data_IF_840582867455
#
_entry.id   IF_840582867455
#
_cell.length_a   1.000
_cell.length_b   1.000
_cell.length_c   1.000
_cell.angle_alpha   90.00
_cell.angle_beta   90.00
_cell.angle_gamma   90.00
#
_symmetry.space_group_name_H-M   'P 1'
#
loop_
_entity.id
_entity.type
_entity.pdbx_description
1 polymer ?
#
# COMPACT_ATOMS: atom_id res chain seq x y z
N UNK A 1 18.14 -2.00 -13.12
CA UNK A 1 16.98 -1.60 -11.99
C UNK A 1 16.38 -0.94 -13.04
N UNK A 2 14.91 -1.06 -12.95
CA UNK A 2 13.99 -0.53 -12.96
C UNK A 2 13.06 -0.42 -11.71
N UNK A 3 12.43 1.13 -11.62
CA UNK A 3 11.02 1.04 -10.02
C UNK A 3 10.28 0.73 -10.46
N UNK A 4 9.21 0.48 -10.08
CA UNK A 4 7.62 0.13 -10.23
C UNK A 4 6.99 0.99 -8.94
N UNK A 5 6.14 1.84 -9.25
CA UNK A 5 4.91 2.45 -7.89
C UNK A 5 3.70 1.96 -8.79
N UNK A 6 3.54 1.47 -7.68
CA UNK A 6 1.71 0.80 -8.35
C UNK A 6 1.32 1.78 -7.15
N UNK A 7 -0.14 2.26 -7.90
CA UNK A 7 -1.13 3.11 -7.18
C UNK A 7 -2.20 2.63 -7.24
N UNK A 8 -3.06 2.77 -6.08
CA UNK A 8 -4.83 1.96 -6.54
C UNK A 8 -5.53 3.22 -6.53
N UNK A 9 -5.21 4.61 -6.82
CA UNK A 9 -5.79 5.72 -6.21
C UNK A 9 -6.83 6.06 -4.89
N UNK A 10 -8.28 6.62 -5.05
CA UNK A 10 -8.84 6.74 -4.27
C UNK A 10 -9.97 5.29 -4.55
N UNK A 11 -9.98 4.36 -3.21
CA UNK A 11 -10.87 3.19 -3.24
C UNK A 11 -12.12 3.26 -2.93
N UNK A 12 -12.33 4.95 -2.45
CA UNK A 12 -13.67 4.95 -1.58
C UNK A 12 -14.70 5.51 -3.01
N UNK A 13 -13.73 6.07 -4.30
CA UNK A 13 -14.85 6.88 -5.05
C UNK A 13 -14.97 5.90 -5.90
N UNK A 14 -14.05 4.41 -6.89
CA UNK A 14 -14.68 3.82 -7.74
C UNK A 14 -15.31 2.52 -7.08
N UNK A 15 -16.86 2.22 -7.53
CA UNK A 15 -17.80 1.37 -7.15
C UNK A 15 -17.39 -0.31 -7.99
N UNK A 16 -18.27 -0.75 -7.55
CA UNK A 16 -19.19 -1.10 -6.85
C UNK A 16 -19.03 -1.72 -5.38
N UNK A 17 -20.22 -1.60 -4.65
CA UNK A 17 -19.88 -1.72 -3.12
C UNK A 17 -19.30 -2.97 -3.09
N UNK A 18 -18.07 -3.07 -2.19
CA UNK A 18 -17.37 -4.05 -1.69
C UNK A 18 -18.04 -5.24 -1.12
N UNK A 19 -18.27 -6.69 -2.31
CA UNK A 19 -18.86 -7.56 -1.75
C UNK A 19 -18.70 -8.03 -0.31
N UNK A 20 -19.33 -7.28 0.77
CA UNK A 20 -19.21 -7.59 2.03
C UNK A 20 -19.08 -9.26 2.33
N UNK A 21 -17.68 -10.05 1.72
CA UNK A 21 -18.12 -11.62 2.36
C UNK A 21 -17.41 -11.59 3.52
N UNK A 22 -18.64 -12.80 4.16
CA UNK A 22 -18.35 -12.99 5.94
C UNK A 22 -17.00 -13.34 6.46
N UNK A 23 -15.78 -12.30 6.85
CA UNK A 23 -14.81 -12.82 7.21
C UNK A 23 -13.91 -11.30 6.86
N UNK A 24 -13.22 -10.96 7.52
CA UNK A 24 -12.33 -9.50 7.86
C UNK A 24 -11.67 -9.47 6.76
N UNK A 25 -11.73 -8.22 5.91
CA UNK A 25 -10.70 -8.05 4.71
C UNK A 25 -9.02 -7.54 5.40
N UNK A 26 -8.12 -8.74 5.40
CA UNK A 26 -7.18 -8.78 5.35
C UNK A 26 -6.69 -7.57 4.62
N UNK A 27 -5.70 -6.56 4.44
CA UNK A 27 -5.05 -5.40 3.74
C UNK A 27 -4.40 -5.70 2.51
N UNK A 28 -4.21 -6.92 2.81
CA UNK A 28 -3.49 -7.26 0.93
C UNK A 28 -4.27 -7.72 0.44
N UNK A 29 -6.03 -8.55 0.74
CA UNK A 29 -6.72 -8.45 0.12
C UNK A 29 -7.43 -7.48 -0.74
N UNK A 30 -7.30 -6.24 0.41
CA UNK A 30 -8.09 -5.14 -0.08
C UNK A 30 -6.77 -4.49 -1.08
N UNK A 31 -5.04 -4.18 -1.03
CA UNK A 31 -4.40 -3.81 -1.66
C UNK A 31 -4.83 -4.97 -3.05
N UNK A 32 -4.66 -5.85 -3.19
CA UNK A 32 -4.68 -6.23 -4.34
C UNK A 32 -5.68 -6.86 -5.33
N UNK A 33 -7.33 -6.07 -4.83
CA UNK A 33 -8.28 -6.42 -5.26
C UNK A 33 -8.34 -4.62 -5.97
N UNK A 34 -8.17 -4.04 -4.98
CA UNK A 34 -7.77 -2.38 -5.23
C UNK A 34 -6.85 -2.12 -7.11
N UNK A 35 -5.43 -2.50 -6.65
CA UNK A 35 -5.15 -2.49 -8.00
C UNK A 35 -5.23 -3.22 -9.31
N UNK A 36 -5.85 -4.54 -8.77
CA UNK A 36 -6.65 -5.28 -10.20
C UNK A 36 -8.05 -4.23 -10.76
N UNK A 37 -8.57 -3.99 -10.13
CA UNK A 37 -9.85 -2.65 -10.07
C UNK A 37 -8.75 -1.84 -10.63
N UNK A 38 -7.84 -1.14 -10.29
CA UNK A 38 -7.15 0.13 -10.76
C UNK A 38 -6.09 0.29 -12.39
N UNK A 39 -5.95 -1.24 -12.37
CA UNK A 39 -5.36 -1.36 -13.49
C UNK A 39 -6.25 -1.36 -14.58
N UNK A 40 -7.44 -2.28 -14.41
CA UNK A 40 -8.47 -2.82 -15.35
C UNK A 40 -9.12 -1.53 -15.78
N UNK A 41 -9.75 -0.49 -14.79
CA UNK A 41 -10.22 1.02 -15.08
C UNK A 41 -9.20 2.09 -15.83
N UNK A 42 -8.26 2.14 -15.78
CA UNK A 42 -6.95 2.93 -16.20
C UNK A 42 -6.76 1.91 -17.66
N UNK A 43 -6.89 0.84 -18.31
CA UNK A 43 -6.44 0.13 -19.49
C UNK A 43 -7.95 0.27 -20.34
N UNK A 44 -9.39 0.32 -19.64
CA UNK A 44 -10.17 0.92 -20.29
C UNK A 44 -10.52 2.48 -20.59
N UNK A 45 -9.97 3.24 -19.44
CA UNK A 45 -10.42 4.73 -19.44
C UNK A 45 -9.60 4.98 -21.18
N UNK A 46 -8.02 4.44 -21.26
CA UNK A 46 -7.21 4.82 -22.26
C UNK A 46 -7.22 3.73 -23.81
N UNK A 47 -8.38 3.00 -23.72
CA UNK A 47 -8.75 2.15 -24.74
C UNK A 47 -9.66 3.08 -25.65
N UNK A 48 -10.63 3.92 -25.06
CA UNK A 48 -11.67 4.75 -25.54
C UNK A 48 -10.86 5.82 -26.05
N UNK A 49 -9.79 6.25 -25.45
CA UNK A 49 -9.45 7.43 -26.02
C UNK A 49 -8.50 6.70 -27.42
N UNK A 50 -7.81 5.86 -27.10
CA UNK A 50 -7.04 5.37 -28.57
C UNK A 50 -7.85 5.09 -29.90
N UNK A 51 -9.29 5.35 -29.61
CA UNK A 51 -10.45 4.94 -31.04
C UNK A 51 -11.16 6.09 -31.15
N UNK A 52 -10.17 7.37 -30.89
CA UNK A 52 -11.00 9.04 -31.24
C UNK A 52 -10.21 9.92 -32.11
N UNK A 53 -8.90 9.25 -32.12
CA UNK A 53 -7.79 9.73 -33.34
C UNK A 53 -7.83 9.26 -34.82
N UNK A 54 -8.48 8.08 -35.27
CA UNK A 54 -9.26 7.83 -36.70
C UNK A 54 -9.85 8.16 -37.15
N UNK A 55 -10.00 8.73 -38.12
CA UNK A 55 -10.91 9.53 -38.68
C UNK A 55 -12.56 8.94 -38.57
N UNK A 56 -13.59 9.82 -38.73
CA UNK A 56 -14.85 10.21 -39.39
C UNK A 56 -15.58 8.86 -40.17
N UNK A 57 -16.07 8.11 -39.00
CA UNK A 57 -17.34 7.01 -39.44
C UNK A 57 -18.65 7.23 -38.50
N UNK A 58 -19.68 7.23 -39.22
CA UNK A 58 -20.56 6.97 -38.66
C UNK A 58 -21.14 5.59 -37.67
N UNK A 59 -21.36 5.39 -36.66
CA UNK A 59 -21.54 4.31 -35.76
C UNK A 59 -23.15 4.00 -35.91
N UNK A 60 -23.44 2.91 -37.05
CA UNK A 60 -24.36 2.65 -37.38
C UNK A 60 -24.62 0.80 -36.63
N UNK A 61 -25.68 0.93 -35.41
CA UNK A 61 -26.39 -0.03 -34.71
C UNK A 61 -26.19 -1.34 -35.26
N UNK A 62 -25.19 -2.02 -35.29
CA UNK A 62 -24.73 -3.36 -35.85
C UNK A 62 -25.04 -4.32 -34.64
N UNK A 63 -25.92 -5.25 -34.41
CA UNK A 63 -26.31 -6.41 -33.52
C UNK A 63 -25.93 -7.60 -34.29
N UNK A 64 -24.25 -8.24 -34.64
CA UNK A 64 -23.93 -8.94 -35.07
C UNK A 64 -23.76 -10.34 -34.42
N UNK A 65 -24.11 -11.59 -34.39
CA UNK A 65 -24.19 -12.85 -33.28
C UNK A 65 -23.16 -13.59 -34.20
N UNK A 66 -21.96 -13.65 -33.89
CA UNK A 66 -20.78 -14.68 -34.68
C UNK A 66 -20.58 -15.50 -33.44
N UNK A 67 -20.81 -16.95 -34.06
CA UNK A 67 -19.96 -18.06 -33.27
C UNK A 67 -19.10 -18.26 -33.75
N UNK A 68 -17.54 -18.22 -33.26
CA UNK A 68 -16.59 -18.51 -33.58
C UNK A 68 -15.16 -18.89 -32.68
N UNK A 69 -15.00 -20.03 -32.41
CA UNK A 69 -13.61 -20.92 -31.58
C UNK A 69 -12.71 -20.52 -32.19
N UNK A 70 -12.03 -18.96 -31.74
CA UNK A 70 -11.02 -19.26 -32.28
C UNK A 70 -9.97 -18.23 -30.91
N UNK A 71 -9.08 -18.90 -30.10
CA UNK A 71 -8.50 -17.96 -29.08
C UNK A 71 -7.69 -16.42 -29.52
N UNK A 72 -8.60 -15.66 -29.67
CA UNK A 72 -7.87 -14.31 -30.06
C UNK A 72 -7.60 -13.87 -28.71
N UNK A 73 -6.00 -13.45 -28.47
CA UNK A 73 -5.30 -12.57 -27.66
C UNK A 73 -6.55 -11.21 -27.90
N UNK A 74 -7.76 -10.96 -27.20
CA UNK A 74 -8.41 -9.77 -27.69
C UNK A 74 -7.51 -8.75 -26.61
N UNK A 75 -7.40 -7.42 -27.56
CA UNK A 75 -6.31 -6.07 -27.87
C UNK A 75 -6.59 -5.61 -26.19
N UNK A 76 -5.54 -6.00 -26.05
CA UNK A 76 -5.21 -5.15 -24.09
C UNK A 76 -4.69 -4.01 -24.52
N UNK A 77 -5.11 -2.64 -24.07
CA UNK A 77 -4.49 -1.42 -24.25
C UNK A 77 -2.97 -1.63 -23.99
N UNK A 78 -1.90 -0.96 -25.00
CA UNK A 78 -0.73 -0.86 -24.90
C UNK A 78 -0.45 -0.03 -23.94
N UNK A 79 0.38 -0.87 -23.05
CA UNK A 79 1.14 -0.88 -21.32
C UNK A 79 1.57 1.24 -21.66
N UNK A 80 1.96 1.71 -22.52
CA UNK A 80 2.81 2.86 -22.81
C UNK A 80 1.41 3.80 -22.95
N UNK A 81 0.28 3.70 -22.94
CA UNK A 81 -0.99 4.35 -22.92
C UNK A 81 -1.30 4.97 -21.38
N UNK A 82 -1.27 3.96 -20.54
CA UNK A 82 -2.17 4.25 -19.30
C UNK A 82 -0.90 3.69 -18.21
N UNK A 83 0.11 3.61 -18.49
CA UNK A 83 1.63 4.02 -17.61
C UNK A 83 2.83 5.10 -17.72
N UNK A 84 3.37 5.25 -16.92
CA UNK A 84 4.06 6.99 -17.65
C UNK A 84 5.71 6.19 -16.49
N UNK A 85 6.65 7.05 -17.47
CA UNK A 85 7.89 7.18 -16.65
C UNK A 85 7.97 8.52 -16.08
N UNK A 86 8.16 8.49 -14.76
CA UNK A 86 8.42 9.79 -14.60
C UNK A 86 9.62 9.76 -12.96
N UNK A 87 10.33 10.30 -13.20
CA UNK A 87 11.87 10.47 -11.92
C UNK A 87 12.51 9.21 -11.88
N UNK A 88 12.85 8.71 -12.84
CA UNK A 88 13.15 6.90 -13.59
C UNK A 88 11.86 5.93 -12.79
N UNK A 89 10.82 5.95 -12.41
CA UNK A 89 10.08 5.36 -11.75
C UNK A 89 8.75 4.81 -13.24
N UNK A 90 8.67 3.68 -12.97
CA UNK A 90 7.67 3.33 -13.95
C UNK A 90 6.28 3.34 -12.98
N UNK A 91 5.22 4.26 -13.32
CA UNK A 91 3.95 4.17 -12.57
C UNK A 91 2.52 3.41 -12.78
N UNK A 92 2.37 2.67 -12.21
CA UNK A 92 1.03 1.87 -12.69
C UNK A 92 -0.07 2.03 -11.56
N UNK A 93 -1.07 2.55 -11.98
CA UNK A 93 -1.19 3.09 -13.80
C UNK A 93 0.06 4.15 -13.42
N UNK A 94 -0.23 5.11 -14.95
CA UNK A 94 0.02 6.49 -14.84
C UNK A 94 -0.73 7.61 -13.81
N UNK A 95 -0.73 8.46 -13.52
CA UNK A 95 -0.88 9.24 -12.18
C UNK A 95 -1.24 10.25 -12.94
N UNK A 96 -2.39 11.04 -12.89
CA UNK A 96 -2.90 11.84 -13.05
C UNK A 96 -2.92 13.60 -11.66
N UNK A 97 -1.93 14.17 -11.30
CA UNK A 97 -1.92 14.56 -9.84
C UNK A 97 -2.74 15.86 -10.53
N UNK A 98 -2.85 16.38 -11.26
CA UNK A 98 -4.10 17.66 -11.55
C UNK A 98 -5.60 17.30 -10.62
N UNK A 99 -6.03 16.45 -10.70
CA UNK A 99 -6.95 15.47 -9.93
C UNK A 99 -6.87 14.92 -8.57
N UNK A 100 -5.21 15.21 -7.74
CA UNK A 100 -5.40 14.71 -6.51
C UNK A 100 -5.48 16.07 -5.58
N UNK A 101 -5.98 15.40 -4.31
CA UNK A 101 -6.08 16.73 -3.60
C UNK A 101 -7.38 16.35 -3.00
N UNK A 102 -7.83 16.41 -1.36
CA UNK A 102 -8.88 16.63 -0.42
C UNK A 102 -10.08 17.85 -0.75
N UNK A 103 -11.34 17.52 -0.81
CA UNK A 103 -12.27 18.23 -0.97
C UNK A 103 -12.20 19.42 -0.43
N UNK A 104 -12.32 19.20 0.79
CA UNK A 104 -11.91 20.54 2.34
C UNK A 104 -10.41 20.72 2.91
N UNK A 105 -10.62 21.81 3.28
CA UNK A 105 -9.01 22.52 3.91
C UNK A 105 -8.74 21.00 5.29
N UNK A 106 -7.17 21.23 4.38
CA UNK A 106 -6.22 20.15 5.17
C UNK A 106 -6.58 19.95 6.63
N UNK A 107 -6.85 20.98 7.54
CA UNK A 107 -6.85 20.68 9.28
C UNK A 107 -7.98 20.50 9.37
N UNK A 108 -8.99 20.29 8.34
CA UNK A 108 -10.55 19.23 9.14
C UNK A 108 -9.96 17.73 8.65
N UNK A 109 -9.31 17.17 8.38
CA UNK A 109 -8.87 15.53 8.00
C UNK A 109 -7.80 15.25 9.50
N UNK A 110 -8.00 14.13 9.58
CA UNK A 110 -7.46 13.37 10.41
C UNK A 110 -7.18 12.14 9.57
N UNK A 111 -5.25 12.65 9.08
CA UNK A 111 -4.88 11.53 8.03
C UNK A 111 -3.62 10.54 8.88
N UNK A 112 -4.16 9.19 8.55
CA UNK A 112 -3.78 8.14 9.02
C UNK A 112 -2.69 7.49 7.72
N UNK A 113 -1.62 7.29 8.08
CA UNK A 113 -0.77 6.22 7.06
C UNK A 113 0.33 5.40 7.52
N UNK A 114 -0.50 4.25 7.17
CA UNK A 114 0.63 3.03 7.27
C UNK A 114 1.89 2.44 7.15
N UNK A 115 3.22 2.81 6.66
CA UNK A 115 4.23 2.30 5.89
C UNK A 115 4.73 0.55 6.75
N UNK A 116 4.83 -0.17 5.81
CA UNK A 116 5.15 -1.34 5.61
C UNK A 116 6.34 -2.00 5.08
N UNK A 117 7.59 -1.63 5.43
CA UNK A 117 8.64 -2.43 4.93
C UNK A 117 8.50 -3.45 4.79
N UNK A 118 9.01 -4.04 3.64
CA UNK A 118 8.81 -5.43 3.26
C UNK A 118 10.26 -6.50 3.62
N UNK A 119 10.08 -7.26 3.64
CA UNK A 119 11.47 -8.47 3.93
C UNK A 119 12.51 -8.29 2.98
N UNK A 120 12.29 -7.71 1.85
CA UNK A 120 13.33 -7.54 0.97
C UNK A 120 13.66 -6.11 0.96
N UNK A 121 13.51 -5.09 1.24
CA UNK A 121 13.60 -3.87 1.95
C UNK A 121 14.64 -4.00 2.60
N UNK A 122 16.14 -3.65 2.09
CA UNK A 122 17.34 -3.50 2.47
C UNK A 122 17.25 -2.55 4.07
N UNK A 123 17.76 -2.09 5.21
CA UNK A 123 17.93 -1.34 5.67
C UNK A 123 18.12 0.02 5.66
N UNK A 124 19.66 -0.11 4.87
CA UNK A 124 19.89 1.25 4.34
C UNK A 124 18.98 1.88 3.60
N UNK A 125 18.20 1.41 3.17
CA UNK A 125 17.43 2.01 1.89
C UNK A 125 16.04 2.15 2.30
N UNK A 126 15.75 1.67 3.77
CA UNK A 126 14.32 2.01 4.22
C UNK A 126 14.33 3.72 4.54
N UNK A 127 15.13 4.10 5.36
CA UNK A 127 15.25 5.83 5.01
C UNK A 127 14.89 6.58 3.64
N UNK A 128 15.56 6.08 2.45
CA UNK A 128 14.66 6.73 1.43
C UNK A 128 13.06 6.68 1.13
N UNK A 129 12.66 4.84 1.20
CA UNK A 129 11.70 4.65 0.77
C UNK A 129 10.76 5.02 1.47
N UNK A 130 11.08 5.44 3.17
CA UNK A 130 10.29 6.08 4.20
C UNK A 130 9.77 7.76 3.43
N UNK A 131 10.85 8.51 3.11
CA UNK A 131 10.47 9.70 2.38
C UNK A 131 9.63 9.59 0.78
N UNK A 132 9.62 8.74 0.21
CA UNK A 132 9.36 8.55 -1.12
C UNK A 132 7.70 7.82 -0.78
N UNK A 133 7.84 7.02 -0.15
CA UNK A 133 6.50 6.23 0.38
C UNK A 133 5.44 7.51 0.87
N UNK A 134 6.58 8.46 1.82
CA UNK A 134 5.21 9.29 2.65
C UNK A 134 5.14 10.69 1.40
N UNK A 135 5.77 11.30 0.59
CA UNK A 135 6.17 11.74 -0.42
C UNK A 135 5.22 11.40 -1.47
N UNK A 136 4.57 10.55 -1.81
CA UNK A 136 3.94 10.03 -2.99
C UNK A 136 2.00 10.40 -2.20
N UNK A 137 2.09 10.30 -0.96
CA UNK A 137 0.86 10.52 -0.13
C UNK A 137 0.44 11.72 -0.20
N UNK A 138 1.33 12.48 0.27
CA UNK A 138 1.08 13.91 0.87
C UNK A 138 0.94 14.47 -0.76
N UNK A 139 1.60 14.08 -1.92
CA UNK A 139 0.81 14.13 -3.10
C UNK A 139 -0.35 14.07 -3.40
N UNK A 140 -0.71 12.64 -3.47
CA UNK A 140 -1.98 12.04 -3.36
C UNK A 140 -2.96 13.28 -2.89
N UNK A 141 -2.88 13.35 -1.42
CA UNK A 141 -3.89 14.13 -0.54
C UNK A 141 -3.97 15.41 -1.38
N UNK A 142 -2.75 16.02 -1.79
CA UNK A 142 -2.38 17.82 -1.75
C UNK A 142 -2.44 18.10 -0.39
N UNK A 143 -1.57 17.33 0.85
CA UNK A 143 -1.67 17.94 1.81
C UNK A 143 -0.09 18.05 2.31
N UNK A 144 0.63 19.21 3.33
CA UNK A 144 1.40 19.31 3.24
C UNK A 144 2.50 18.41 4.82
N UNK A 145 1.43 17.60 5.42
CA UNK A 145 1.79 16.99 6.54
C UNK A 145 0.70 15.91 6.76
N UNK A 146 0.90 15.00 7.24
CA UNK A 146 -0.17 13.80 7.97
C UNK A 146 -0.30 14.14 9.42
N UNK A 147 -1.19 13.42 9.86
CA UNK A 147 -1.35 13.24 11.71
C UNK A 147 -0.90 12.33 12.25
N UNK A 148 -0.80 11.39 11.60
CA UNK A 148 0.46 9.93 11.98
C UNK A 148 0.54 9.22 10.99
N UNK A 149 2.19 8.90 11.23
CA UNK A 149 2.51 7.65 10.31
C UNK A 149 2.94 6.26 11.20
N UNK A 150 2.27 5.47 10.96
CA UNK A 150 2.46 4.05 11.94
C UNK A 150 3.68 3.14 10.72
N UNK A 151 4.79 2.95 11.32
CA UNK A 151 5.83 1.69 10.84
C UNK A 151 5.41 0.37 11.12
N UNK A 152 4.98 -0.23 10.51
CA UNK A 152 5.14 -1.99 10.23
C UNK A 152 6.48 -2.29 9.89
N UNK A 153 7.79 -2.98 10.82
CA UNK A 153 8.98 -4.17 10.26
C UNK A 153 8.14 -5.20 10.05
N UNK A 154 9.69 -5.86 9.06
CA UNK A 154 9.01 -7.27 8.73
C UNK A 154 9.53 -8.18 9.32
N UNK A 155 8.68 -9.20 9.57
CA UNK A 155 8.42 -10.43 10.38
C UNK A 155 8.21 -10.37 12.01
N UNK A 156 7.25 -8.86 12.26
CA UNK A 156 6.34 -9.03 12.89
C UNK A 156 5.16 -9.57 13.07
N UNK A 157 4.38 -9.94 14.32
CA UNK A 157 3.02 -10.34 14.14
C UNK A 157 2.62 -10.33 15.84
N UNK A 158 1.86 -9.79 15.73
CA UNK A 158 0.70 -10.05 17.61
C UNK A 158 -0.28 -10.94 16.91
N UNK A 159 0.42 -12.47 16.83
CA UNK A 159 -0.54 -13.33 16.46
C UNK A 159 -0.08 -14.69 17.81
N UNK A 160 -1.26 -15.32 18.12
CA UNK A 160 -1.03 -16.20 19.25
C UNK A 160 -2.26 -17.07 19.55
N UNK A 161 -2.58 -18.20 20.05
CA UNK A 161 -3.53 -18.88 20.63
C UNK A 161 -4.22 -18.03 21.90
N UNK A 162 -3.56 -17.06 22.21
CA UNK A 162 -3.72 -16.59 23.35
C UNK A 162 -3.18 -15.17 23.48
N UNK A 163 -3.83 -13.84 23.75
CA UNK A 163 -2.93 -12.54 23.50
C UNK A 163 -1.77 -12.62 24.50
N UNK A 164 -1.22 -13.58 25.37
CA UNK A 164 -0.33 -13.65 26.92
C UNK A 164 0.57 -14.26 25.50
N UNK A 165 0.26 -15.56 24.80
CA UNK A 165 1.34 -15.84 24.20
C UNK A 165 2.11 -15.08 22.93
N UNK A 166 0.93 -14.77 22.70
CA UNK A 166 1.52 -13.40 21.24
C UNK A 166 2.10 -12.33 21.89
N UNK A 167 2.10 -11.91 22.63
CA UNK A 167 2.98 -11.24 23.60
C UNK A 167 4.34 -11.44 23.85
N UNK A 168 4.05 -12.74 24.37
CA UNK A 168 5.85 -13.77 24.70
C UNK A 168 6.60 -13.96 23.18
N UNK A 169 6.15 -14.79 22.45
CA UNK A 169 6.32 -14.63 20.93
C UNK A 169 6.75 -13.51 19.87
N UNK A 170 6.06 -12.41 20.28
CA UNK A 170 6.81 -10.91 19.37
C UNK A 170 8.04 -10.89 20.38
N UNK A 171 8.07 -10.98 21.55
CA UNK A 171 9.50 -10.49 21.92
C UNK A 171 10.51 -11.03 21.06
N UNK A 172 10.78 -12.37 20.13
CA UNK A 172 11.74 -12.99 19.54
C UNK A 172 11.68 -12.84 18.49
N UNK A 173 10.38 -11.99 17.74
CA UNK A 173 10.21 -11.69 16.33
C UNK A 173 10.82 -9.85 16.00
N UNK A 174 10.93 -10.40 14.60
CA UNK A 174 11.49 -9.01 13.88
C UNK A 174 13.04 -8.90 14.08
N UNK A 175 13.89 -7.89 14.29
CA UNK A 175 15.02 -7.57 14.54
C UNK A 175 15.88 -6.18 14.93
N UNK A 176 15.70 -6.58 16.34
CA UNK A 176 15.77 -5.16 17.61
C UNK A 176 16.86 -3.80 16.77
N UNK A 177 17.87 -4.58 15.82
CA UNK A 177 19.09 -4.03 15.61
C UNK A 177 18.49 -3.02 14.14
N UNK A 178 17.70 -3.65 13.56
CA UNK A 178 17.36 -3.18 12.25
C UNK A 178 16.11 -2.27 12.03
N UNK A 179 15.33 -2.52 13.31
CA UNK A 179 14.07 -1.41 14.01
C UNK A 179 14.81 -0.41 14.32
N UNK A 180 15.89 -0.38 15.27
CA UNK A 180 16.24 0.74 15.50
C UNK A 180 17.29 1.62 14.69
N UNK A 181 17.71 1.27 13.86
CA UNK A 181 18.45 1.90 12.88
C UNK A 181 17.80 2.39 11.58
N UNK A 182 16.46 1.89 11.55
CA UNK A 182 15.74 2.39 10.72
C UNK A 182 14.63 3.90 11.59
N UNK A 183 14.61 3.65 12.79
CA UNK A 183 13.58 4.75 13.57
C UNK A 183 14.77 6.00 13.23
N UNK A 184 15.43 6.11 13.35
CA UNK A 184 15.75 8.01 12.84
C UNK A 184 15.67 9.02 11.87
N UNK A 185 15.56 7.65 10.99
CA UNK A 185 14.75 8.40 9.31
C UNK A 185 13.86 8.97 9.41
N UNK A 186 12.63 8.09 10.21
CA UNK A 186 11.27 8.21 10.84
C UNK A 186 10.70 9.51 11.63
N UNK A 187 11.79 9.55 12.46
CA UNK A 187 12.21 11.07 13.45
C UNK A 187 12.16 12.10 12.88
N UNK A 188 13.05 12.00 11.68
CA UNK A 188 13.42 13.01 10.49
C UNK A 188 12.39 13.34 10.01
N UNK A 189 11.59 12.87 9.99
CA UNK A 189 10.30 12.46 8.87
C UNK A 189 9.00 13.93 10.21
N UNK A 190 9.34 13.67 11.01
CA UNK A 190 8.57 14.08 12.59
C UNK A 190 9.12 15.71 12.32
N UNK A 191 10.22 15.49 12.46
CA UNK A 191 11.37 17.02 12.79
C UNK A 191 11.37 17.90 11.83
N UNK A 192 11.13 17.46 10.75
CA UNK A 192 10.48 18.21 9.51
C UNK A 192 9.15 18.63 9.28
N UNK A 193 7.95 18.48 10.56
CA UNK A 193 6.86 18.60 10.24
C UNK A 193 5.89 18.50 8.98
N UNK A 194 6.70 17.32 8.73
CA UNK A 194 5.76 16.13 7.19
C UNK A 194 4.61 15.16 8.28
N UNK A 195 4.89 14.87 9.61
CA UNK A 195 4.45 14.13 10.59
C UNK A 195 3.78 14.90 11.96
N UNK A 196 2.77 14.75 12.29
CA UNK A 196 2.75 15.15 13.66
C UNK A 196 2.99 13.91 14.25
N UNK A 197 2.67 13.22 14.73
CA UNK A 197 2.82 11.76 14.87
C UNK A 197 3.18 10.47 14.53
N UNK A 198 3.47 10.11 15.37
CA UNK A 198 4.84 8.68 15.14
C UNK A 198 4.23 7.52 15.48
N UNK A 199 3.77 6.12 15.29
CA UNK A 199 3.67 5.31 15.53
C UNK A 199 4.33 3.97 15.13
N UNK A 200 4.35 2.71 15.77
CA UNK A 200 4.82 1.04 15.14
C UNK A 200 3.30 0.33 15.41
N UNK A 201 3.79 -0.98 14.63
CA UNK A 201 2.84 -1.67 14.72
C UNK A 201 3.45 -2.67 15.23
N UNK A 202 3.09 -3.94 15.86
CA UNK A 202 2.90 -4.71 15.89
C UNK A 202 3.95 -5.47 17.28
N UNK A 203 3.88 -4.48 17.79
CA UNK A 203 4.76 -4.19 19.41
C UNK A 203 4.46 -4.63 20.63
N UNK A 204 5.20 -5.80 21.00
CA UNK A 204 4.94 -6.11 22.54
C UNK A 204 5.27 -6.32 23.74
N UNK A 205 5.15 -6.24 24.92
CA UNK A 205 5.36 -5.80 26.12
C UNK A 205 6.95 -5.46 26.06
N UNK A 206 7.95 -6.51 25.56
CA UNK A 206 8.87 -6.43 25.95
C UNK A 206 9.52 -5.79 24.65
N UNK A 207 9.87 -6.18 23.64
CA UNK A 207 9.93 -5.36 22.23
C UNK A 207 9.67 -3.66 22.76
N UNK A 208 8.58 -3.12 22.70
CA UNK A 208 8.23 -2.03 23.02
C UNK A 208 9.22 -1.43 23.86
N UNK A 209 9.11 -2.03 25.41
CA UNK A 209 10.29 -1.55 26.23
C UNK A 209 11.72 -1.18 26.28
N UNK A 210 12.59 -2.75 24.90
CA UNK A 210 13.65 -2.16 24.64
C UNK A 210 13.60 -1.24 23.40
N UNK A 211 12.81 -1.44 22.43
CA UNK A 211 12.90 0.25 21.43
C UNK A 211 12.70 1.25 22.14
N UNK A 212 12.07 1.39 23.24
CA UNK A 212 12.11 3.09 23.79
C UNK A 212 12.72 3.33 24.16
N UNK A 213 13.96 2.97 24.76
CA UNK A 213 14.94 2.85 25.22
C UNK A 213 16.33 3.14 24.44
N UNK A 214 15.97 2.85 23.32
CA UNK A 214 16.51 3.15 21.98
C UNK A 214 16.64 4.56 20.84
N UNK A 215 15.36 4.90 20.88
CA UNK A 215 14.91 5.72 19.95
C UNK A 215 15.00 7.26 20.77
N UNK A 216 14.97 8.34 19.87
CA UNK A 216 14.56 9.90 20.70
C UNK A 216 13.32 10.25 21.00
N UNK A 217 12.43 10.55 19.48
CA UNK A 217 11.59 10.65 19.42
C UNK A 217 10.49 9.56 19.53
N UNK A 218 9.33 9.27 20.83
CA UNK A 218 9.13 7.94 20.88
C UNK A 218 7.86 8.10 20.00
N UNK A 219 7.58 6.69 19.92
CA UNK A 219 6.06 6.53 18.90
C UNK A 219 4.77 6.74 19.80
N UNK A 220 3.62 7.60 19.65
CA UNK A 220 2.66 7.68 20.62
C UNK A 220 1.80 6.60 20.56
N UNK A 221 1.80 6.24 19.48
CA UNK A 221 1.06 4.80 19.00
C UNK A 221 1.80 3.46 18.93
N UNK A 222 0.67 2.51 19.33
CA UNK A 222 1.16 1.31 18.86
C UNK A 222 0.07 0.25 18.63
N UNK A 223 0.01 -0.03 16.91
CA UNK A 223 -0.82 -0.80 16.50
C UNK A 223 -1.03 -2.34 16.73
N UNK A 224 -1.81 -3.06 17.41
CA UNK A 224 -2.12 -4.68 17.43
C UNK A 224 -3.11 -5.31 17.34
N UNK A 225 -2.49 -6.24 16.23
CA UNK A 225 -3.23 -7.05 15.56
C UNK A 225 -4.18 -8.45 16.59
N UNK A 226 -4.67 -7.34 16.85
CA UNK A 226 -5.74 -8.70 17.85
C UNK A 226 -6.99 -9.16 17.60
N UNK A 227 -7.42 -10.54 17.70
CA UNK A 227 -8.97 -10.88 16.94
C UNK A 227 -9.84 -10.38 17.96
N UNK A 228 -9.68 -10.09 19.30
CA UNK A 228 -10.59 -9.77 20.57
C UNK A 228 -9.89 -7.98 21.27
N UNK A 229 -10.42 -7.21 20.66
CA UNK A 229 -9.94 -5.86 21.06
C UNK A 229 -9.84 -5.67 22.43
N UNK A 230 -11.10 -6.36 23.09
CA UNK A 230 -11.25 -6.53 25.08
C UNK A 230 -10.03 -7.07 25.52
N UNK A 231 -9.28 -8.14 25.27
CA UNK A 231 -8.26 -8.67 25.25
C UNK A 231 -6.37 -8.18 25.30
N UNK A 232 -6.22 -6.94 24.93
CA UNK A 232 -4.76 -6.67 25.26
C UNK A 232 -3.95 -7.01 26.65
N UNK A 233 -3.09 -7.15 26.46
CA UNK A 233 -2.42 -8.21 27.67
C UNK A 233 -1.76 -6.93 28.67
N UNK A 234 -2.27 -7.04 29.89
CA UNK A 234 -1.75 -6.54 30.59
C UNK A 234 -1.11 -5.62 31.01
N UNK A 235 0.23 -6.25 31.06
CA UNK A 235 1.20 -5.93 30.70
C UNK A 235 1.82 -4.75 29.71
N UNK A 236 1.37 -5.24 28.92
CA UNK A 236 1.39 -4.32 27.50
C UNK A 236 0.67 -2.84 28.04
N UNK A 237 -0.94 -3.21 28.23
CA UNK A 237 -1.56 -2.11 28.47
C UNK A 237 -0.70 -0.90 29.93
N UNK A 238 -0.63 -1.46 31.09
CA UNK A 238 0.77 -0.97 31.70
C UNK A 238 1.50 -0.17 31.20
N UNK A 239 2.43 -0.57 30.48
CA UNK A 239 3.94 -0.22 30.02
C UNK A 239 3.29 1.01 29.03
N UNK A 240 2.21 0.84 27.86
CA UNK A 240 2.18 1.92 27.20
C UNK A 240 1.40 3.16 27.85
N UNK A 241 0.56 2.45 29.01
CA UNK A 241 -0.10 4.05 29.84
C UNK A 241 0.92 4.53 30.41
N UNK A 242 1.75 4.07 31.24
CA UNK A 242 3.12 4.41 31.62
C UNK A 242 3.70 5.37 30.82
N UNK A 243 3.80 5.27 29.58
CA UNK A 243 4.91 6.13 28.21
C UNK A 243 3.79 7.16 27.61
N UNK A 244 2.77 6.90 27.77
CA UNK A 244 1.46 8.04 26.67
C UNK A 244 1.65 7.37 25.42
N UNK A 245 1.85 6.18 25.31
CA UNK A 245 1.19 5.51 23.88
C UNK A 245 -0.08 5.08 24.20
N UNK A 246 -0.98 5.19 22.89
CA UNK A 246 -2.39 4.64 22.24
C UNK A 246 -1.89 3.86 21.20
N UNK A 247 -2.85 2.43 22.62
CA UNK A 247 -2.99 0.95 21.93
C UNK A 247 -4.11 1.28 20.71
N UNK A 248 -3.57 1.01 19.76
CA UNK A 248 -4.84 1.12 18.43
C UNK A 248 -5.29 -0.49 18.04
N UNK A 249 -6.00 -1.29 17.59
CA UNK A 249 -6.40 -2.24 17.08
C UNK A 249 -6.65 -2.16 15.36
N UNK A 250 -5.97 -3.05 14.96
CA UNK A 250 -5.44 -3.45 13.39
C UNK A 250 -5.87 -4.82 12.73
N UNK A 251 -6.33 -4.87 11.34
CA UNK A 251 -6.83 -6.24 10.84
C UNK A 251 -5.80 -6.48 9.37
N UNK A 252 -4.73 -5.94 9.62
CA UNK A 252 -3.72 -5.77 8.74
C UNK A 252 -2.53 -7.40 8.73
N UNK A 253 -2.77 -8.03 7.16
CA UNK A 253 -1.65 -9.07 6.99
C UNK A 253 -0.44 -9.13 7.61
N UNK A 254 0.29 -9.77 8.12
CA UNK A 254 2.03 -9.53 7.78
C UNK A 254 2.63 -9.83 6.57
N UNK A 255 2.08 -10.07 6.06
CA UNK A 255 2.66 -10.55 4.32
C UNK A 255 1.11 -9.39 3.79
N UNK A 256 1.59 -8.40 3.13
CA UNK A 256 0.65 -7.57 2.73
C UNK A 256 1.51 -7.20 1.11
N UNK A 257 2.31 -7.77 0.52
CA UNK A 257 2.29 -7.93 -0.60
C UNK A 257 3.73 -8.71 -0.69
N UNK A 258 3.27 -10.16 -0.99
CA UNK A 258 3.91 -10.94 -1.94
C UNK A 258 5.18 -10.85 -3.14
N UNK A 259 5.97 -11.52 -3.43
CA UNK A 259 6.98 -11.96 -4.95
C UNK A 259 5.70 -12.01 -6.10
N UNK A 260 5.52 -13.28 -5.20
CA UNK A 260 4.17 -14.21 -6.03
C UNK A 260 3.13 -13.50 -6.33
N UNK A 261 2.66 -12.83 -5.50
CA UNK A 261 1.45 -11.96 -5.71
C UNK A 261 1.28 -10.94 -6.28
N UNK A 262 2.35 -9.93 -6.42
CA UNK A 262 3.30 -8.77 -6.93
C UNK A 262 3.42 -9.42 -8.75
N UNK A 263 4.00 -10.88 -9.14
CA UNK A 263 4.21 -11.43 -10.50
C UNK A 263 2.62 -11.67 -10.81
N UNK A 264 1.74 -12.24 -10.22
CA UNK A 264 0.34 -12.91 -10.46
C UNK A 264 -0.42 -11.24 -10.81
N UNK A 265 -0.28 -9.95 -10.15
CA UNK A 265 -0.71 -8.72 -10.30
C UNK A 265 0.01 -7.95 -12.10
N UNK A 266 0.84 -7.97 -12.06
CA UNK A 266 1.59 -7.72 -13.18
C UNK A 266 1.67 -8.60 -14.52
N UNK A 267 1.10 -9.65 -14.29
CA UNK A 267 1.64 -10.51 -15.07
C UNK A 267 0.75 -11.07 -16.32
N UNK A 268 0.78 -12.03 -17.39
CA UNK A 268 0.02 -12.12 -18.47
C UNK A 268 -0.98 -12.79 -18.25
N UNK A 269 -1.66 -13.15 -17.22
CA UNK A 269 -2.83 -14.00 -16.35
C UNK A 269 -3.97 -13.26 -16.85
N UNK A 270 -5.16 -14.10 -17.07
CA UNK A 270 -6.75 -12.95 -17.08
C UNK A 270 -6.73 -12.30 -15.79
N UNK A 271 -6.22 -12.61 -14.50
CA UNK A 271 -6.76 -11.57 -13.81
C UNK A 271 -5.17 -10.26 -13.36
N UNK A 272 -4.13 -10.20 -14.67
CA UNK A 272 -2.70 -9.50 -14.13
C UNK A 272 -2.86 -8.43 -15.33
N UNK A 273 -2.10 -7.79 -15.16
CA UNK A 273 -1.85 -6.33 -16.07
C UNK A 273 -1.77 -6.82 -17.38
N UNK A 274 -0.58 -7.87 -17.57
CA UNK A 274 -0.35 -7.84 -18.81
C UNK A 274 1.33 -7.07 -19.33
N UNK A 275 2.02 -6.74 -17.97
CA UNK A 275 2.96 -5.83 -18.04
C UNK A 275 4.51 -6.70 -18.36
N UNK A 276 3.78 -7.50 -17.49
CA UNK A 276 5.45 -9.19 -17.93
C UNK A 276 5.30 -9.53 -18.69
N UNK A 277 6.43 -9.50 -19.43
CA UNK A 277 6.73 -10.53 -20.16
C UNK A 277 6.21 -11.93 -20.26
N UNK A 278 5.96 -12.57 -21.16
CA UNK A 278 5.33 -14.30 -21.09
C UNK A 278 6.63 -14.89 -21.09
N UNK A 279 6.98 -15.75 -20.15
CA UNK A 279 8.14 -16.84 -20.12
C UNK A 279 8.11 -17.39 -21.62
N UNK A 280 6.73 -18.29 -21.81
CA UNK A 280 6.57 -19.17 -22.66
C UNK A 280 6.48 -18.67 -24.38
N UNK A 281 5.84 -17.26 -24.13
CA UNK A 281 5.52 -16.71 -25.41
C UNK A 281 6.23 -15.77 -26.47
N UNK A 282 7.68 -15.00 -25.39
CA UNK A 282 8.76 -14.23 -25.56
C UNK A 282 8.05 -13.03 -26.02
N UNK A 283 7.13 -12.45 -25.50
CA UNK A 283 6.27 -11.29 -25.53
C UNK A 283 7.54 -9.56 -25.40
N UNK A 284 6.74 -8.74 -25.68
CA UNK A 284 7.23 -7.27 -25.64
C UNK A 284 7.09 -6.73 -24.41
N UNK A 285 6.84 -7.54 -22.80
CA UNK A 285 6.52 -7.14 -21.41
C UNK A 285 8.02 -7.06 -20.81
N UNK A 286 7.53 -6.16 -20.14
CA UNK A 286 8.75 -5.96 -18.75
C UNK A 286 9.35 -7.38 -18.38
N UNK A 287 10.67 -7.57 -18.58
CA UNK A 287 11.63 -8.34 -18.30
C UNK A 287 12.08 -8.81 -16.71
N UNK A 288 12.45 -9.44 -16.22
CA UNK A 288 13.28 -9.89 -14.80
C UNK A 288 12.39 -10.20 -13.61
N UNK A 289 13.18 -10.12 -12.41
CA UNK A 289 13.00 -10.72 -11.15
C UNK A 289 12.06 -9.18 -10.89
N UNK A 290 10.68 -9.80 -9.75
CA UNK A 290 9.76 -8.59 -9.35
C UNK A 290 10.54 -8.51 -7.99
N UNK A 291 10.87 -7.53 -7.25
CA UNK A 291 11.04 -7.22 -5.92
C UNK A 291 10.35 -6.17 -4.98
N UNK A 292 9.40 -6.71 -4.39
CA UNK A 292 8.66 -5.57 -3.77
C UNK A 292 9.55 -5.15 -2.53
N UNK A 293 9.42 -3.96 -2.23
CA UNK A 293 9.99 -3.01 -1.27
C UNK A 293 9.43 -2.68 0.26
N UNK A 294 8.02 -1.85 -0.91
CA UNK A 294 7.35 -1.30 0.23
C UNK A 294 6.13 -0.72 -0.13
N UNK A 295 5.14 -1.20 0.91
CA UNK A 295 3.93 -0.43 0.50
C UNK A 295 3.43 0.72 1.54
N UNK A 296 2.72 1.59 1.62
CA UNK A 296 2.20 2.26 2.23
C UNK A 296 0.19 2.39 1.89
N UNK A 297 -0.35 2.19 3.01
CA UNK A 297 -1.50 2.38 3.07
C UNK A 297 -2.03 3.90 3.55
N UNK A 298 -2.64 4.75 3.26
CA UNK A 298 -2.88 5.64 3.94
C UNK A 298 -4.80 6.36 3.95
N UNK A 299 -5.30 6.85 5.04
CA UNK A 299 -6.74 6.90 4.88
C UNK A 299 -6.77 8.21 5.69
N UNK A 300 -7.96 9.44 4.92
CA UNK A 300 -7.98 10.75 5.27
C UNK A 300 -9.51 10.65 5.44
N UNK A 301 -9.75 11.00 7.38
CA UNK A 301 -10.89 11.12 7.45
C UNK A 301 -11.42 12.75 7.81
N UNK A 302 -12.68 12.69 7.34
CA UNK A 302 -13.15 13.91 7.50
C UNK A 302 -13.36 14.47 8.96
N UNK A 303 -13.14 14.80 10.11
CA UNK A 303 -12.49 15.03 11.64
C UNK A 303 -14.18 15.20 11.74
N UNK A 304 -14.96 16.03 11.78
CA UNK A 304 -16.07 16.85 11.94
C UNK A 304 -17.60 15.13 11.71
N UNK A 305 -17.25 14.68 10.39
CA UNK A 305 -18.28 13.84 9.91
C UNK A 305 -18.12 12.22 10.45
N UNK A 306 -16.92 11.93 10.58
CA UNK A 306 -16.61 10.51 10.80
C UNK A 306 -16.12 9.86 9.46
N UNK A 307 -16.17 10.34 7.87
CA UNK A 307 -16.42 9.92 7.33
C UNK A 307 -15.11 9.78 6.13
N UNK A 308 -14.64 8.76 5.71
CA UNK A 308 -13.75 8.23 4.86
C UNK A 308 -13.82 9.44 3.56
N UNK A 309 -13.18 9.88 3.25
CA UNK A 309 -13.19 10.70 1.86
C UNK A 309 -11.87 10.08 1.00
N UNK A 310 -10.99 9.83 1.47
CA UNK A 310 -9.58 9.36 0.54
C UNK A 310 -9.18 8.24 1.27
N UNK A 311 -8.81 6.49 0.79
CA UNK A 311 -8.28 5.70 1.39
C UNK A 311 -7.26 5.53 0.09
N UNK A 312 -6.63 4.93 0.20
CA UNK A 312 -5.91 4.52 -0.83
C UNK A 312 -4.31 3.53 -0.51
N UNK A 313 -3.55 3.03 -1.49
CA UNK A 313 -2.15 2.38 -1.55
C UNK A 313 -1.38 3.10 -2.40
N UNK A 314 0.10 2.87 -2.15
CA UNK A 314 1.12 2.72 -2.95
C UNK A 314 1.91 1.41 -2.49
N UNK A 315 2.67 1.47 -3.45
CA UNK A 315 3.34 -0.05 -3.68
C UNK A 315 4.65 0.10 -4.23
N UNK A 316 5.36 0.00 -3.39
CA UNK A 316 7.38 0.48 -4.87
C UNK A 316 7.88 -1.39 -5.02
N UNK A 317 7.77 -1.56 -6.19
CA UNK A 317 9.15 -2.41 -6.38
C UNK A 317 10.30 -2.65 -7.30
N UNK A 318 11.12 -2.98 -7.31
CA UNK A 318 12.52 -3.19 -8.02
C UNK A 318 12.26 -4.21 -8.95
N UNK A 319 11.96 -3.86 -10.59
CA UNK A 319 12.54 -4.66 -11.56
C UNK A 319 14.54 -4.86 -11.68
N UNK A 320 14.78 -6.24 -11.74
CA UNK A 320 16.19 -6.57 -12.02
C UNK A 320 15.91 -6.82 -12.96
N UNK A 321 16.86 -7.08 -14.11
CA UNK A 321 17.09 -7.58 -15.23
C UNK A 321 17.75 -9.06 -14.62
N UNK A 322 17.51 -10.11 -15.40
CA UNK A 322 18.33 -11.61 -15.45
C UNK A 322 19.80 -11.19 -15.65
#
# INVERSE_FOLDING_TARGET
MTKLILSTGNIVSGGPSIIRKPGGYRSNLELTNSLRSSFLAAQQDFAADAHTDDDGAVALNGNGNSNGNGFHHSGRTPASLWTAQEEGALYVPRIDWSLAGLQEEPDQYDITVKLFFLPTAAVTDRAQHAKEALGLVLRELGVKHVNLLVVSFPGMSFEGDCEWEADKLNATQGNDEEEAATWPAIEELHRQGLVRNLGIAEFGTEKLAMFLKRVQVRPTVNQINIKNCCNVPPPLVKLAKEQGIDLLVHSDCTDILSRGTLRELLGPGLQGAGLLADSESGGDGLKGNLTPQWVVKYTAVVRDRGVIENKGYFACADLNEE
#
